data_IF_828377465109
#
_entry.id   IF_828377465109
#
_cell.length_a   1.000
_cell.length_b   1.000
_cell.length_c   1.000
_cell.angle_alpha   90.00
_cell.angle_beta   90.00
_cell.angle_gamma   90.00
#
_symmetry.space_group_name_H-M   'P 1'
#
loop_
_entity.id
_entity.type
_entity.pdbx_description
1 polymer ?
#
# COMPACT_ATOMS: atom_id res chain seq x y z
N UNK A 1 35.80 24.15 -1.46
CA UNK A 1 34.31 24.01 -1.25
C UNK A 1 33.76 24.18 0.29
N UNK A 2 32.66 24.92 0.00
CA UNK A 2 32.39 25.40 1.57
C UNK A 2 31.72 24.07 2.45
N UNK A 3 32.15 23.98 3.77
CA UNK A 3 31.48 22.81 4.46
C UNK A 3 30.42 22.40 3.67
N UNK A 4 29.55 23.47 3.83
CA UNK A 4 28.24 23.71 3.38
C UNK A 4 27.63 23.10 2.05
N UNK A 5 28.10 22.97 1.11
CA UNK A 5 28.10 22.48 -0.18
C UNK A 5 28.16 20.50 0.12
N UNK A 6 29.41 20.05 0.84
CA UNK A 6 29.86 18.99 1.04
C UNK A 6 28.68 18.04 1.96
N UNK A 7 28.17 18.34 2.64
CA UNK A 7 27.27 18.10 3.54
C UNK A 7 25.67 18.04 2.75
N UNK A 8 25.39 19.03 1.48
CA UNK A 8 24.42 18.64 0.62
C UNK A 8 23.98 17.41 0.18
N UNK A 9 25.39 17.04 -1.03
CA UNK A 9 25.42 15.79 -1.46
C UNK A 9 25.25 14.37 -0.16
N UNK A 10 25.95 14.63 0.94
CA UNK A 10 25.59 13.47 1.76
C UNK A 10 24.19 13.41 2.06
N UNK A 11 23.55 14.69 2.22
CA UNK A 11 21.88 14.49 2.35
C UNK A 11 21.21 13.85 1.48
N UNK A 12 21.83 14.34 0.08
CA UNK A 12 20.62 14.23 -0.94
C UNK A 12 21.13 12.52 -1.31
N UNK A 13 22.62 12.17 -1.40
CA UNK A 13 22.66 10.34 -1.15
C UNK A 13 22.30 9.63 -0.19
N UNK A 14 22.21 10.22 1.47
CA UNK A 14 21.24 9.10 2.13
C UNK A 14 19.99 9.25 1.75
N UNK A 15 19.12 10.60 1.40
CA UNK A 15 17.57 10.32 0.72
C UNK A 15 17.19 9.26 -0.46
N UNK A 16 18.37 9.42 -1.34
CA UNK A 16 17.92 8.96 -2.69
C UNK A 16 18.09 7.16 -1.95
N UNK A 17 18.82 6.84 -1.31
CA UNK A 17 18.97 5.47 -0.11
C UNK A 17 18.13 5.22 0.60
N UNK A 18 17.13 5.45 1.13
CA UNK A 18 16.33 5.77 1.93
C UNK A 18 15.06 5.80 1.22
N UNK A 19 14.65 6.52 0.60
CA UNK A 19 13.97 6.07 -0.95
C UNK A 19 13.91 4.87 -1.82
N UNK A 20 15.02 4.45 -2.19
CA UNK A 20 15.46 3.23 -2.98
C UNK A 20 15.25 2.01 -2.17
N UNK A 21 15.51 1.88 -0.40
CA UNK A 21 15.21 1.08 0.49
C UNK A 21 13.29 1.15 0.60
N UNK A 22 13.33 1.97 0.74
CA UNK A 22 11.37 2.30 0.68
C UNK A 22 10.45 1.81 -0.38
N UNK A 23 11.07 2.05 -1.57
CA UNK A 23 10.26 1.67 -2.69
C UNK A 23 10.36 -0.58 -2.56
N UNK A 24 11.99 -0.67 -2.44
CA UNK A 24 11.62 -2.08 -2.46
C UNK A 24 10.83 -3.10 -1.45
N UNK A 25 11.02 -2.07 -0.21
CA UNK A 25 10.21 -2.82 1.28
C UNK A 25 8.53 -2.60 1.32
N UNK A 26 8.78 -1.58 0.71
CA UNK A 26 6.84 -0.80 0.70
C UNK A 26 5.80 -1.73 1.15
N UNK A 27 5.67 -2.79 0.33
CA UNK A 27 4.58 -4.21 0.10
C UNK A 27 4.79 -4.81 1.12
N UNK A 28 6.14 -5.55 1.59
CA UNK A 28 6.33 -5.95 3.07
C UNK A 28 6.18 -5.43 3.87
N UNK A 29 6.56 -3.93 4.25
CA UNK A 29 5.97 -3.24 5.35
C UNK A 29 4.07 -2.92 5.43
N UNK A 30 3.95 -3.26 4.56
CA UNK A 30 2.24 -2.99 4.53
C UNK A 30 1.79 -4.55 4.58
N UNK A 31 2.09 -5.16 3.80
CA UNK A 31 1.93 -6.66 4.67
C UNK A 31 2.18 -6.44 6.13
N UNK A 32 2.63 -6.85 7.06
CA UNK A 32 3.15 -6.90 8.12
C UNK A 32 1.83 -5.57 8.74
N UNK A 33 2.05 -4.42 8.27
CA UNK A 33 0.80 -2.99 9.10
C UNK A 33 -0.51 -3.81 8.89
N UNK A 34 -0.83 -4.70 7.68
CA UNK A 34 -2.24 -5.10 7.51
C UNK A 34 -2.60 -6.21 7.92
N UNK A 35 -1.73 -7.84 8.15
CA UNK A 35 -1.87 -8.82 8.18
C UNK A 35 -1.40 -9.00 10.07
N UNK A 36 -0.22 -8.26 10.90
CA UNK A 36 0.13 -8.48 12.19
C UNK A 36 -0.62 -7.07 13.38
N UNK A 37 -0.22 -6.14 12.39
CA UNK A 37 -0.73 -4.85 13.53
C UNK A 37 -2.93 -5.03 12.72
N UNK A 38 -3.29 -5.56 12.07
CA UNK A 38 -4.63 -5.16 11.46
C UNK A 38 -5.41 -4.24 11.37
N UNK A 39 -4.62 -3.30 10.94
CA UNK A 39 -4.51 -1.97 10.38
C UNK A 39 -5.14 -2.16 9.48
N UNK A 40 -6.57 -1.49 9.51
CA UNK A 40 -7.48 -1.35 8.02
C UNK A 40 -7.48 -0.57 6.95
N UNK A 41 -6.34 0.58 7.11
CA UNK A 41 -6.06 1.63 6.30
C UNK A 41 -4.49 0.46 5.24
N UNK A 42 -3.75 0.06 6.60
CA UNK A 42 -2.54 -0.66 5.66
C UNK A 42 -3.31 -1.75 4.70
N UNK A 43 -4.29 -2.61 5.08
CA UNK A 43 -4.62 -3.57 4.24
C UNK A 43 -5.47 -2.67 2.98
N UNK A 44 -6.07 -1.73 2.96
CA UNK A 44 -6.77 -0.95 1.88
C UNK A 44 -5.52 -0.44 0.95
N UNK A 45 -4.20 -0.46 1.46
CA UNK A 45 -3.28 0.18 0.83
C UNK A 45 -2.54 -0.75 0.25
N UNK A 46 -2.86 -2.20 0.72
CA UNK A 46 -2.30 -3.49 0.00
C UNK A 46 -3.52 -3.56 -0.99
N UNK A 47 -4.62 -3.26 -0.64
CA UNK A 47 -5.33 -3.38 -2.08
C UNK A 47 -5.28 -2.64 -3.25
N UNK A 48 -3.94 -1.59 -3.13
CA UNK A 48 -4.42 -0.31 -4.04
C UNK A 48 -2.82 -0.92 -4.98
N UNK A 49 -1.77 -1.35 -4.15
CA UNK A 49 -0.67 -1.80 -4.69
C UNK A 49 -0.89 -3.26 -5.39
N UNK A 50 -1.92 -4.26 -5.03
CA UNK A 50 -2.18 -5.10 -6.20
C UNK A 50 -3.26 -5.28 -7.04
N UNK A 51 -4.11 -4.10 -6.93
CA UNK A 51 -5.46 -4.04 -7.99
C UNK A 51 -5.23 -4.40 -9.13
N UNK A 52 -4.10 -4.30 -9.45
CA UNK A 52 -3.79 -3.79 -11.58
C UNK A 52 -2.95 -5.26 -11.76
N UNK A 53 -2.33 -5.97 -10.85
CA UNK A 53 -1.05 -6.95 -10.76
C UNK A 53 -2.10 -8.31 -10.93
N UNK A 54 -2.25 -8.33 -9.12
CA UNK A 54 -2.91 -9.38 -8.35
C UNK A 54 -4.55 -9.37 -8.15
N UNK A 55 -4.91 -9.02 -9.03
CA UNK A 55 -6.30 -9.22 -8.26
C UNK A 55 -7.09 -10.01 -8.00
N UNK A 56 -6.94 -11.28 -7.63
CA UNK A 56 -7.34 -12.05 -6.55
C UNK A 56 -6.93 -11.90 -5.30
N UNK A 57 -5.28 -11.82 -5.12
CA UNK A 57 -5.34 -11.22 -4.03
C UNK A 57 -5.63 -9.81 -3.32
N UNK A 58 -5.62 -9.00 -4.53
CA UNK A 58 -6.06 -7.61 -3.72
C UNK A 58 -7.36 -7.59 -3.40
N UNK A 59 -8.35 -8.62 -4.04
CA UNK A 59 -9.61 -8.22 -3.39
C UNK A 59 -9.87 -8.85 -2.45
N UNK A 60 -8.58 -10.15 -2.03
CA UNK A 60 -8.43 -10.19 -0.34
C UNK A 60 -8.28 -9.38 0.69
N UNK A 61 -7.31 -8.53 0.54
CA UNK A 61 -6.93 -7.49 1.28
C UNK A 61 -8.36 -6.37 1.07
N UNK A 62 -8.81 -6.14 0.22
CA UNK A 62 -9.81 -4.88 0.01
C UNK A 62 -11.03 -5.57 1.13
N UNK A 63 -11.18 -7.40 0.97
CA UNK A 63 -12.76 -7.86 2.09
C UNK A 63 -11.98 -7.73 3.58
N UNK A 64 -10.21 -8.02 3.96
CA UNK A 64 -9.79 -7.48 4.82
C UNK A 64 -10.02 -6.19 5.85
N UNK A 65 -9.90 -5.26 4.71
CA UNK A 65 -10.02 -4.19 5.40
C UNK A 65 -11.12 -3.20 5.41
N UNK A 66 -12.62 -4.12 4.31
CA UNK A 66 -13.57 -3.59 5.09
C UNK A 66 -14.02 -4.51 6.53
N UNK A 67 -13.86 -5.70 6.84
CA UNK A 67 -14.62 -6.24 7.66
C UNK A 67 -13.73 -5.74 9.00
N UNK A 68 -12.42 -5.31 9.15
CA UNK A 68 -11.71 -4.43 9.76
C UNK A 68 -12.80 -2.58 10.16
N UNK A 69 -13.76 -2.38 9.60
CA UNK A 69 -14.66 -1.42 9.19
C UNK A 69 -13.86 0.42 8.36
N UNK A 70 -12.97 -0.32 7.90
CA UNK A 70 -12.83 0.93 6.64
C UNK A 70 -13.87 1.04 5.79
N UNK A 71 -13.86 2.33 5.62
CA UNK A 71 -15.28 2.60 5.15
C UNK A 71 -15.17 2.83 3.35
N UNK A 72 -13.76 3.25 2.97
CA UNK A 72 -13.48 3.26 1.77
C UNK A 72 -13.14 1.92 1.22
N UNK A 73 -12.80 1.53 1.94
CA UNK A 73 -12.69 -0.36 1.44
C UNK A 73 -14.16 -1.10 1.49
N UNK A 74 -14.96 -0.76 2.32
CA UNK A 74 -16.28 -1.66 2.00
C UNK A 74 -17.27 -0.91 0.98
N UNK A 75 -16.64 0.59 0.58
CA UNK A 75 -17.32 0.96 -0.34
C UNK A 75 -16.97 0.52 -1.82
N UNK A 76 -15.63 0.47 -1.80
CA UNK A 76 -15.02 -0.34 -2.95
C UNK A 76 -15.59 -1.30 -3.46
N UNK A 77 -15.19 -2.42 -1.96
CA UNK A 77 -16.18 -3.78 -1.87
C UNK A 77 -17.52 -3.96 -2.66
N UNK A 78 -18.30 -3.41 -2.24
CA UNK A 78 -19.74 -3.22 -2.96
C UNK A 78 -20.35 -3.22 -4.27
N UNK A 79 -19.07 -1.55 -4.61
CA UNK A 79 -18.47 -1.55 -6.35
C UNK A 79 -18.20 -2.91 -6.75
N UNK A 80 -17.06 -3.35 -6.59
CA UNK A 80 -17.11 -4.84 -6.94
C UNK A 80 -17.91 -5.86 -7.09
N UNK A 81 -18.66 -5.94 -6.34
CA UNK A 81 -19.09 -6.94 -6.33
C UNK A 81 -20.33 -6.92 -7.20
N UNK A 82 -21.39 -5.19 -6.83
CA UNK A 82 -22.22 -5.26 -8.18
C UNK A 82 -21.75 -5.29 -9.76
N UNK A 83 -20.25 -4.74 -10.22
CA UNK A 83 -19.62 -5.36 -11.40
C UNK A 83 -19.56 -6.76 -11.94
N UNK A 84 -19.16 -7.58 -11.00
CA UNK A 84 -19.57 -9.05 -11.24
C UNK A 84 -21.03 -9.78 -11.39
N UNK A 85 -21.58 -9.11 -10.87
CA UNK A 85 -23.18 -9.86 -10.92
C UNK A 85 -23.94 -8.91 -12.45
N UNK A 86 -23.28 -7.74 -12.77
CA UNK A 86 -23.81 -7.44 -14.36
C UNK A 86 -23.05 -8.29 -15.40
N UNK A 87 -21.79 -8.74 -15.28
CA UNK A 87 -21.36 -9.34 -15.96
C UNK A 87 -21.69 -10.94 -16.25
N UNK A 88 -22.32 -11.53 -15.25
CA UNK A 88 -22.70 -12.75 -15.48
C UNK A 88 -24.56 -12.83 -16.05
#
# INVERSE_FOLDING_TARGET
>A
MSRIKRNWIFIFASTTIIGGVYLNYKTTIYEYICLTEKNAPGCYLLYLEYKDTEKSKALRFLETSCELKYEFACTESKKQRKLKATRN
#
